data_IF_494613894949
#
_entry.id   IF_494613894949
#
_cell.length_a   1.000
_cell.length_b   1.000
_cell.length_c   1.000
_cell.angle_alpha   90.00
_cell.angle_beta   90.00
_cell.angle_gamma   90.00
#
_symmetry.space_group_name_H-M   'P 1'
#
loop_
_entity.id
_entity.type
_entity.pdbx_description
1 polymer ?
#
# COMPACT_ATOMS: atom_id res chain seq x y z
N UNK A 1 16.17 -23.18 -16.74
CA UNK A 1 16.83 -22.61 -17.53
C UNK A 1 15.95 -21.13 -17.11
N UNK A 2 14.91 -21.42 -18.51
CA UNK A 2 13.68 -19.92 -18.40
C UNK A 2 12.78 -19.97 -17.90
N UNK A 3 12.61 -21.42 -16.60
CA UNK A 3 11.66 -21.32 -15.80
C UNK A 3 11.99 -20.86 -14.30
N UNK A 4 13.77 -21.33 -14.40
CA UNK A 4 14.39 -21.00 -12.59
C UNK A 4 14.36 -19.38 -12.98
N UNK A 5 14.65 -18.81 -14.44
CA UNK A 5 15.02 -17.08 -14.35
C UNK A 5 13.52 -16.66 -13.87
N UNK A 6 12.73 -16.71 -14.22
CA UNK A 6 10.91 -16.54 -14.45
C UNK A 6 10.78 -16.60 -12.54
N UNK A 7 11.04 -17.73 -12.01
CA UNK A 7 10.75 -17.91 -10.57
C UNK A 7 11.62 -16.78 -9.53
N UNK A 8 12.96 -16.78 -10.16
CA UNK A 8 13.89 -15.85 -9.31
C UNK A 8 12.99 -14.23 -9.48
N UNK A 9 12.73 -13.73 -10.40
CA UNK A 9 12.31 -12.65 -10.91
C UNK A 9 10.67 -12.69 -9.85
N UNK A 10 9.75 -12.95 -10.39
CA UNK A 10 8.45 -12.86 -9.56
C UNK A 10 9.35 -13.33 -7.78
N UNK A 11 10.12 -14.00 -7.22
CA UNK A 11 10.45 -13.63 -6.21
C UNK A 11 11.28 -12.55 -5.58
N UNK A 12 11.74 -11.81 -6.40
CA UNK A 12 12.44 -10.29 -6.17
C UNK A 12 11.23 -9.33 -6.36
N UNK A 13 10.55 -9.36 -6.97
CA UNK A 13 9.36 -8.65 -6.87
C UNK A 13 8.35 -8.68 -6.08
N UNK A 14 8.16 -10.25 -5.59
CA UNK A 14 7.62 -10.19 -4.18
C UNK A 14 8.25 -9.40 -3.00
N UNK A 15 9.32 -9.39 -3.24
CA UNK A 15 10.59 -8.80 -1.82
C UNK A 15 10.01 -7.08 -1.91
N UNK A 16 10.39 -6.68 -3.18
CA UNK A 16 9.91 -5.07 -3.65
C UNK A 16 8.74 -4.80 -2.89
N UNK A 17 7.92 -5.66 -3.05
CA UNK A 17 6.51 -5.44 -2.70
C UNK A 17 6.42 -5.28 -1.32
N UNK A 18 6.91 -6.26 -0.47
CA UNK A 18 6.94 -6.35 0.77
C UNK A 18 7.88 -5.11 1.32
N UNK A 19 8.78 -4.69 1.15
CA UNK A 19 9.51 -3.12 1.13
C UNK A 19 8.57 -1.96 0.90
N UNK A 20 7.75 -1.83 -0.17
CA UNK A 20 6.52 -1.36 -0.63
C UNK A 20 5.60 -0.93 0.71
N UNK A 21 4.52 -2.53 0.99
CA UNK A 21 4.04 -2.27 2.27
C UNK A 21 4.47 -1.52 3.04
N UNK A 22 5.64 -1.85 3.28
CA UNK A 22 6.13 -1.00 5.07
C UNK A 22 5.94 0.15 4.92
N UNK A 23 6.30 0.31 3.62
CA UNK A 23 6.82 1.99 3.69
C UNK A 23 4.90 3.12 3.45
N UNK A 24 3.90 2.07 2.60
CA UNK A 24 2.78 2.23 2.84
C UNK A 24 2.41 2.58 4.10
N UNK A 25 2.55 1.55 4.56
CA UNK A 25 2.22 1.58 5.81
C UNK A 25 2.65 2.86 7.05
N UNK A 26 3.87 3.23 7.06
CA UNK A 26 4.55 4.53 7.19
C UNK A 26 3.82 5.77 6.98
N UNK A 27 3.38 6.03 5.58
CA UNK A 27 2.97 6.92 4.84
C UNK A 27 1.35 6.64 5.60
N UNK A 28 0.55 6.16 5.99
CA UNK A 28 -0.43 6.05 6.40
C UNK A 28 -0.63 6.72 7.26
N UNK A 29 0.55 6.03 8.80
CA UNK A 29 0.75 6.45 9.92
C UNK A 29 1.22 7.97 9.79
N UNK A 30 2.08 8.34 9.00
CA UNK A 30 2.05 9.90 9.11
C UNK A 30 0.89 10.57 8.78
N UNK A 31 0.64 10.33 7.78
CA UNK A 31 -1.03 10.94 7.32
C UNK A 31 -2.33 10.88 8.32
N UNK A 32 -2.68 9.91 9.14
CA UNK A 32 -3.67 9.78 10.44
C UNK A 32 -3.24 11.01 11.40
N UNK A 33 -1.45 11.18 11.26
CA UNK A 33 -1.14 11.89 12.54
C UNK A 33 -1.26 13.90 11.87
N UNK A 34 -1.38 13.75 10.96
CA UNK A 34 -1.06 14.67 10.41
C UNK A 34 -3.08 15.41 10.39
N UNK A 35 -3.69 14.18 9.92
CA UNK A 35 -5.40 14.29 9.86
C UNK A 35 -5.84 14.69 11.11
N UNK A 36 -5.46 14.14 12.46
CA UNK A 36 -5.75 14.37 13.57
C UNK A 36 -5.11 15.87 14.48
N UNK A 37 -4.28 16.63 13.33
CA UNK A 37 -3.66 17.87 13.97
C UNK A 37 -4.66 18.80 13.04
N UNK A 38 -4.77 18.44 11.88
CA UNK A 38 -6.09 19.46 10.79
C UNK A 38 -7.34 19.18 11.70
N UNK A 39 -7.54 18.27 12.40
CA UNK A 39 -9.08 18.42 13.28
C UNK A 39 -8.99 19.01 14.19
N UNK A 40 -8.03 18.40 14.98
CA UNK A 40 -7.87 20.09 16.80
C UNK A 40 -7.88 21.83 15.85
N UNK A 41 -6.99 21.61 14.82
CA UNK A 41 -7.04 22.90 14.31
C UNK A 41 -8.57 23.62 13.67
N UNK A 42 -9.26 22.64 12.50
CA UNK A 42 -10.46 22.83 12.64
C UNK A 42 -11.68 22.99 13.48
N UNK A 43 -11.72 22.29 14.49
CA UNK A 43 -12.42 22.22 16.04
C UNK A 43 -12.30 23.84 17.06
N UNK A 44 -10.78 24.53 16.28
CA UNK A 44 -10.82 25.59 17.26
C UNK A 44 -10.74 26.89 15.86
N UNK A 45 -11.10 26.69 14.98
CA UNK A 45 -11.64 27.64 13.71
C UNK A 45 -10.36 28.00 13.01
N UNK A 46 -8.94 27.19 13.16
CA UNK A 46 -8.12 27.81 12.77
C UNK A 46 -7.55 27.64 11.39
N UNK A 47 -8.40 26.91 10.89
CA UNK A 47 -8.68 26.04 9.37
C UNK A 47 -10.11 26.24 8.73
N UNK A 48 -10.44 25.72 8.03
CA UNK A 48 -11.44 25.66 7.30
C UNK A 48 -11.75 23.99 6.91
N UNK A 49 -13.10 23.84 6.78
CA UNK A 49 -13.29 22.25 6.58
C UNK A 49 -12.93 21.76 5.36
N UNK A 50 -12.86 22.85 4.16
CA UNK A 50 -11.56 22.20 3.25
C UNK A 50 -10.73 22.24 3.64
N UNK A 51 -10.24 22.41 4.34
CA UNK A 51 -8.41 22.27 4.06
C UNK A 51 -8.43 20.52 5.31
N UNK A 52 -9.39 20.61 6.02
CA UNK A 52 -9.32 19.40 6.21
C UNK A 52 -10.06 18.27 5.43
N UNK A 53 -10.58 18.31 4.55
CA UNK A 53 -11.20 17.18 3.56
C UNK A 53 -9.86 17.39 2.67
N UNK A 54 -8.91 18.27 2.57
CA UNK A 54 -7.70 17.41 1.53
C UNK A 54 -6.91 16.56 2.29
N UNK A 55 -7.22 16.98 3.99
CA UNK A 55 -5.94 16.18 4.45
C UNK A 55 -6.49 14.82 5.13
N UNK A 56 -7.62 14.30 5.10
CA UNK A 56 -8.61 13.70 5.23
C UNK A 56 -7.98 12.76 3.91
N UNK A 57 -8.86 13.15 2.76
CA UNK A 57 -8.78 12.89 1.01
C UNK A 57 -6.89 12.08 1.42
N UNK A 58 -6.33 12.83 1.20
CA UNK A 58 -4.75 12.60 1.38
C UNK A 58 -4.24 11.06 2.08
N UNK A 59 -4.86 11.28 3.28
CA UNK A 59 -4.82 9.70 3.96
C UNK A 59 -5.68 8.39 3.55
N UNK A 60 -6.80 8.73 2.84
CA UNK A 60 -7.50 7.56 2.16
C UNK A 60 -6.92 7.10 1.29
N UNK A 61 -6.28 8.27 0.58
CA UNK A 61 -5.31 7.86 -1.28
C UNK A 61 -4.00 7.07 -0.78
N UNK A 62 -3.81 7.43 0.50
CA UNK A 62 -2.29 6.60 0.67
C UNK A 62 -3.00 4.85 1.36
N UNK A 63 -3.96 5.13 1.83
CA UNK A 63 -4.93 3.34 1.62
C UNK A 63 -5.31 2.76 0.95
N UNK A 64 -5.81 3.34 0.08
CA UNK A 64 -6.10 2.83 -1.13
C UNK A 64 -5.09 2.54 -2.03
N UNK A 65 -3.65 2.79 -1.85
CA UNK A 65 -2.47 2.86 -2.94
C UNK A 65 -1.92 1.73 -1.98
N UNK A 66 -2.06 1.34 -0.58
CA UNK A 66 -1.23 0.15 -0.24
C UNK A 66 -2.73 -1.20 -0.51
N UNK A 67 -3.68 -0.99 -0.54
CA UNK A 67 -4.76 -1.60 -0.73
C UNK A 67 -4.57 -2.08 -2.67
N UNK A 68 -4.05 -1.26 -3.26
CA UNK A 68 -3.41 -1.83 -5.04
C UNK A 68 -2.23 -2.72 -4.89
N UNK A 69 -1.07 -2.06 -3.54
CA UNK A 69 -0.27 -2.87 -3.86
C UNK A 69 -0.42 -4.35 -3.18
N UNK A 70 -1.16 -4.34 -2.42
CA UNK A 70 -1.62 -5.75 -1.59
C UNK A 70 -2.45 -6.49 -2.97
N UNK A 71 -2.87 -6.37 -3.67
CA UNK A 71 -3.68 -6.78 -4.62
C UNK A 71 -2.43 -7.21 -5.67
N UNK A 72 -1.28 -6.50 -6.08
CA UNK A 72 -0.53 -6.70 -7.10
C UNK A 72 0.36 -7.68 -6.47
N UNK A 73 0.70 -7.87 -4.93
CA UNK A 73 1.24 -9.12 -4.46
C UNK A 73 1.15 -9.95 -4.30
N UNK A 74 -0.61 -10.11 -4.47
CA UNK A 74 -1.51 -11.23 -4.81
C UNK A 74 -1.18 -12.08 -5.95
N UNK A 75 -1.70 -11.16 -6.65
CA UNK A 75 -1.40 -11.73 -8.17
C UNK A 75 -0.10 -11.99 -8.53
N UNK A 76 0.99 -11.43 -7.76
CA UNK A 76 2.06 -12.25 -8.12
C UNK A 76 2.41 -13.30 -7.19
N UNK A 77 2.07 -13.69 -6.22
CA UNK A 77 2.29 -14.55 -5.43
C UNK A 77 1.44 -16.10 -6.27
N UNK A 78 0.27 -15.62 -6.98
CA UNK A 78 -0.43 -16.77 -7.61
C UNK A 78 0.26 -17.13 -8.43
N UNK A 79 0.83 -16.20 -9.47
CA UNK A 79 1.59 -16.51 -10.85
C UNK A 79 2.88 -17.17 -10.10
N UNK A 80 3.49 -16.70 -9.31
CA UNK A 80 5.08 -17.94 -8.54
C UNK A 80 4.37 -19.28 -8.17
N UNK A 81 3.36 -19.64 -7.04
CA UNK A 81 2.72 -20.68 -7.37
C UNK A 81 2.29 -21.32 -8.24
N UNK A 82 1.74 -21.12 -9.29
CA UNK A 82 1.10 -21.59 -10.97
C UNK A 82 2.63 -21.87 -11.67
N UNK A 83 4.17 -21.32 -11.52
CA UNK A 83 5.26 -21.22 -12.07
C UNK A 83 6.14 -22.20 -11.16
N UNK A 84 5.49 -22.86 -9.66
CA UNK A 84 5.87 -23.77 -9.18
C UNK A 84 5.24 -25.23 -8.94
N UNK A 85 4.09 -25.34 -9.76
CA UNK A 85 2.96 -26.25 -10.10
C UNK A 85 1.88 -26.36 -8.50
N UNK A 86 2.06 -25.58 -7.66
CA UNK A 86 1.51 -25.53 -6.37
C UNK A 86 0.53 -25.40 -6.48
N UNK A 87 -0.03 -25.01 -7.44
CA UNK A 87 -1.62 -24.62 -7.60
C UNK A 87 -2.57 -26.22 -8.30
N UNK A 88 -2.84 -26.81 -7.17
CA UNK A 88 -4.09 -27.95 -7.07
C UNK A 88 -5.15 -27.73 -6.44
N UNK A 89 -6.04 -27.70 -7.29
CA UNK A 89 -7.57 -27.59 -7.18
C UNK A 89 -7.92 -26.63 -5.92
#
# INVERSE_FOLDING_TARGET
MANDVQITGLREDLKKLDDILVKDQELIDLRTKIKRATEAQLEQGVITSADFIRELNAEENARQMKGLHETQKEIISIQLKNALGIYEK
#
